data_IF_001499396436
#
_entry.id   IF_001499396436
#
_cell.length_a   1.000
_cell.length_b   1.000
_cell.length_c   1.000
_cell.angle_alpha   90.00
_cell.angle_beta   90.00
_cell.angle_gamma   90.00
#
_symmetry.space_group_name_H-M   'P 1'
#
loop_
_entity.id
_entity.type
_entity.pdbx_description
1 polymer ?
#
# COMPACT_ATOMS: atom_id res chain seq x y z
N UNK A 1 -64.08 45.46 -38.02
CA UNK A 1 -63.70 43.60 -38.37
C UNK A 1 -62.38 44.04 -38.02
N UNK A 2 -62.10 42.83 -37.22
CA UNK A 2 -60.85 43.08 -36.60
C UNK A 2 -60.42 41.55 -36.12
N UNK A 3 -59.28 41.38 -37.61
CA UNK A 3 -59.03 39.46 -37.28
C UNK A 3 -57.83 39.41 -36.26
N UNK A 4 -57.78 38.21 -35.69
CA UNK A 4 -56.92 37.85 -34.43
C UNK A 4 -56.27 36.54 -35.07
N UNK A 5 -54.80 36.89 -35.47
CA UNK A 5 -54.27 35.81 -35.96
C UNK A 5 -53.46 35.09 -34.29
N UNK A 6 -53.87 33.64 -34.52
CA UNK A 6 -53.20 32.91 -33.74
C UNK A 6 -51.59 32.88 -34.14
N UNK A 7 -50.86 32.87 -33.05
CA UNK A 7 -49.76 32.62 -33.41
C UNK A 7 -48.81 30.87 -32.58
N UNK A 8 -48.89 29.95 -33.21
CA UNK A 8 -48.86 28.33 -32.87
C UNK A 8 -47.54 28.48 -32.36
N UNK A 9 -47.01 28.39 -30.88
CA UNK A 9 -45.77 27.91 -30.57
C UNK A 9 -45.61 26.31 -30.82
N UNK A 10 -44.71 26.12 -31.33
CA UNK A 10 -44.23 24.69 -31.10
C UNK A 10 -43.14 24.59 -30.81
N UNK A 11 -43.09 24.22 -29.62
CA UNK A 11 -41.99 23.22 -28.84
C UNK A 11 -41.66 22.58 -29.26
N UNK A 12 -40.16 21.99 -29.72
CA UNK A 12 -39.32 21.09 -29.97
C UNK A 12 -38.73 20.38 -28.52
N UNK A 13 -39.22 19.27 -27.91
CA UNK A 13 -38.73 18.61 -27.03
C UNK A 13 -37.81 18.09 -27.73
N UNK A 14 -36.71 18.37 -27.29
CA UNK A 14 -35.08 17.67 -27.34
C UNK A 14 -34.89 16.11 -26.89
N UNK A 15 -34.18 15.52 -27.18
CA UNK A 15 -33.94 13.92 -26.67
C UNK A 15 -33.55 13.92 -25.00
N UNK A 16 -34.16 13.08 -24.26
CA UNK A 16 -33.82 13.54 -22.98
C UNK A 16 -32.81 12.43 -22.76
N UNK A 17 -31.14 12.60 -22.72
CA UNK A 17 -30.18 12.14 -22.32
C UNK A 17 -30.57 11.32 -21.25
N UNK A 18 -30.55 9.73 -21.41
CA UNK A 18 -30.72 9.08 -20.63
C UNK A 18 -29.12 8.53 -19.89
N UNK A 19 -29.09 9.41 -18.67
CA UNK A 19 -28.13 8.63 -17.48
C UNK A 19 -28.34 7.53 -17.71
N UNK A 20 -27.07 6.76 -18.29
CA UNK A 20 -27.18 5.45 -17.92
C UNK A 20 -26.43 4.96 -16.51
N UNK A 21 -27.48 4.08 -16.08
CA UNK A 21 -27.26 3.40 -14.84
C UNK A 21 -25.74 2.80 -15.14
N UNK A 22 -24.46 3.04 -14.59
CA UNK A 22 -23.08 2.29 -14.48
C UNK A 22 -23.07 1.49 -13.46
N UNK A 23 -23.40 0.72 -12.82
CA UNK A 23 -23.80 -0.44 -12.21
C UNK A 23 -23.63 -1.89 -12.76
N UNK A 24 -23.19 -1.62 -13.94
CA UNK A 24 -23.08 -3.33 -15.30
C UNK A 24 -21.90 -3.08 -15.88
N UNK A 25 -20.77 -2.14 -15.30
CA UNK A 25 -19.39 -2.39 -16.46
C UNK A 25 -18.90 -3.58 -15.92
N UNK A 26 -18.62 -4.60 -16.63
CA UNK A 26 -18.12 -5.81 -16.68
C UNK A 26 -16.36 -5.48 -15.78
N UNK A 27 -16.07 -6.00 -15.00
CA UNK A 27 -14.96 -6.48 -14.33
C UNK A 27 -13.97 -5.88 -15.18
N UNK A 28 -13.85 -6.75 -16.09
CA UNK A 28 -12.83 -6.83 -17.31
C UNK A 28 -12.58 -5.65 -18.03
N UNK A 29 -13.39 -4.25 -17.48
CA UNK A 29 -13.09 -3.05 -18.26
C UNK A 29 -12.29 -2.30 -17.33
N UNK A 30 -12.67 -2.31 -15.94
CA UNK A 30 -11.91 -2.07 -14.99
C UNK A 30 -10.60 -2.08 -14.80
N UNK A 31 -10.27 -3.33 -15.30
CA UNK A 31 -8.86 -4.05 -15.24
C UNK A 31 -8.03 -3.47 -16.49
N UNK A 32 -8.51 -3.30 -17.59
CA UNK A 32 -7.86 -2.47 -18.81
C UNK A 32 -7.47 -1.20 -18.40
N UNK A 33 -7.59 -0.15 -17.52
CA UNK A 33 -7.26 1.08 -17.05
C UNK A 33 -5.83 1.06 -16.30
N UNK A 34 -5.41 0.12 -15.67
CA UNK A 34 -4.50 -0.12 -14.78
C UNK A 34 -3.53 -0.38 -15.73
N UNK A 35 -3.01 0.80 -16.38
CA UNK A 35 -1.97 0.81 -16.88
C UNK A 35 -0.69 0.49 -16.61
N UNK A 36 -0.73 -1.10 -17.20
CA UNK A 36 1.08 -1.76 -17.37
C UNK A 36 1.41 -1.05 -18.36
N UNK A 37 1.52 0.18 -18.40
CA UNK A 37 2.77 1.40 -18.97
C UNK A 37 4.00 1.34 -18.67
N UNK A 38 4.68 0.89 -19.48
CA UNK A 38 6.57 0.98 -19.33
C UNK A 38 6.44 2.12 -18.36
N UNK A 39 6.41 2.28 -17.36
CA UNK A 39 7.03 3.45 -16.44
C UNK A 39 8.11 2.47 -16.10
N UNK A 40 9.16 2.90 -16.18
CA UNK A 40 10.82 3.12 -15.82
C UNK A 40 10.57 2.75 -14.06
N UNK A 41 11.86 1.76 -14.18
CA UNK A 41 11.71 1.05 -12.54
C UNK A 41 12.55 2.86 -11.46
N UNK A 42 11.95 2.56 -10.44
CA UNK A 42 12.42 3.66 -9.85
C UNK A 42 13.13 2.82 -9.07
N UNK A 43 14.01 2.32 -8.69
CA UNK A 43 14.77 1.09 -7.63
C UNK A 43 15.52 2.14 -6.74
N UNK A 44 15.56 1.91 -5.30
CA UNK A 44 16.31 2.92 -4.42
C UNK A 44 16.46 1.84 -3.39
N UNK A 45 18.04 2.38 -2.84
CA UNK A 45 18.04 1.40 -1.48
C UNK A 45 17.57 1.50 -0.20
N UNK A 46 17.90 0.79 0.57
CA UNK A 46 17.28 1.17 2.14
C UNK A 46 18.37 1.86 2.91
N UNK A 47 17.98 2.84 3.22
CA UNK A 47 18.51 3.90 3.87
C UNK A 47 18.37 4.29 5.41
N UNK A 48 19.11 3.88 6.14
CA UNK A 48 18.60 4.39 7.93
C UNK A 48 18.38 5.84 8.05
N UNK A 49 17.01 6.36 8.87
CA UNK A 49 17.17 7.84 9.20
C UNK A 49 16.51 7.70 10.22
N UNK A 50 16.84 9.10 11.03
CA UNK A 50 15.81 9.90 11.69
C UNK A 50 14.83 10.45 11.68
N UNK A 51 14.04 9.92 11.79
CA UNK A 51 12.69 10.07 11.22
C UNK A 51 11.64 9.96 12.23
N UNK A 52 10.53 10.87 12.69
CA UNK A 52 9.48 10.92 13.23
C UNK A 52 8.45 9.63 12.79
N UNK A 53 8.65 8.71 12.83
CA UNK A 53 7.31 7.84 12.49
C UNK A 53 6.80 7.44 13.62
N UNK A 54 5.11 7.58 13.09
CA UNK A 54 4.08 7.96 13.91
C UNK A 54 3.41 6.29 13.94
N UNK A 55 2.65 6.15 15.25
CA UNK A 55 1.40 4.74 15.45
C UNK A 55 0.55 5.48 14.42
N UNK A 56 -0.39 4.48 14.20
CA UNK A 56 -1.39 4.56 13.06
C UNK A 56 -2.90 3.59 13.52
N UNK A 57 -4.00 4.03 13.69
CA UNK A 57 -4.86 3.23 13.27
C UNK A 57 -5.43 3.31 12.25
N UNK A 58 -5.52 2.70 11.02
CA UNK A 58 -6.34 2.91 9.51
C UNK A 58 -7.37 1.49 9.92
N UNK A 59 -8.42 1.46 8.67
CA UNK A 59 -9.22 0.83 8.42
C UNK A 59 -8.78 -0.21 7.08
N UNK A 60 -9.14 -1.60 7.01
CA UNK A 60 -9.09 -2.55 6.05
C UNK A 60 -10.14 -2.36 4.99
N UNK A 61 -10.33 -2.88 4.02
CA UNK A 61 -11.46 -3.18 3.00
C UNK A 61 -12.59 -3.27 3.37
N UNK A 62 -12.34 -4.09 4.36
CA UNK A 62 -13.76 -4.83 5.44
C UNK A 62 -13.97 -3.51 6.32
N UNK A 63 -13.64 -2.28 6.42
CA UNK A 63 -13.95 -1.33 7.49
C UNK A 63 -13.45 -2.02 8.75
N UNK A 64 -12.70 -3.07 8.90
CA UNK A 64 -12.46 -3.27 10.43
C UNK A 64 -11.24 -2.85 11.01
N UNK A 65 -10.77 -2.42 12.00
CA UNK A 65 -9.68 -1.17 12.65
C UNK A 65 -8.25 -2.22 12.72
N UNK A 66 -7.14 -1.34 12.34
CA UNK A 66 -5.62 -2.16 12.04
C UNK A 66 -5.08 -1.10 12.47
N UNK A 67 -4.03 -1.57 13.55
CA UNK A 67 -3.33 -0.72 14.70
C UNK A 67 -2.17 -1.00 14.40
N UNK A 68 -0.78 -0.14 13.69
CA UNK A 68 0.03 -0.80 13.66
C UNK A 68 1.18 -1.04 14.54
N UNK A 69 1.00 -0.53 15.87
CA UNK A 69 1.75 -1.05 17.41
C UNK A 69 1.64 -2.49 17.73
N UNK A 70 -0.05 -2.64 17.77
CA UNK A 70 -0.78 -3.84 17.76
C UNK A 70 -0.09 -5.01 16.76
N UNK A 71 0.14 -4.78 15.73
CA UNK A 71 0.06 -5.69 14.59
C UNK A 71 1.91 -5.81 14.84
N UNK A 72 2.66 -4.39 15.32
CA UNK A 72 4.15 -4.95 15.68
C UNK A 72 4.61 -5.82 16.75
N UNK A 73 3.88 -6.34 17.61
CA UNK A 73 4.04 -6.82 18.96
C UNK A 73 4.25 -8.53 18.42
N UNK A 74 5.68 -8.65 18.93
CA UNK A 74 6.44 -9.82 18.66
C UNK A 74 7.06 -10.17 17.44
N UNK A 75 7.13 -9.23 16.36
CA UNK A 75 7.84 -9.62 15.02
C UNK A 75 9.12 -8.30 15.27
N UNK A 76 10.19 -9.32 14.76
CA UNK A 76 11.77 -8.15 15.14
C UNK A 76 11.56 -7.65 14.05
N UNK A 77 11.04 -7.52 12.53
CA UNK A 77 11.06 -6.37 11.66
C UNK A 77 9.10 -6.12 11.20
N UNK A 78 8.94 -5.09 10.85
CA UNK A 78 8.11 -4.28 10.04
C UNK A 78 8.21 -3.56 9.16
N UNK A 79 7.67 -4.23 7.58
CA UNK A 79 7.79 -3.37 6.24
C UNK A 79 6.66 -2.50 6.30
N UNK A 80 6.07 -1.32 6.56
CA UNK A 80 4.84 -0.36 6.20
C UNK A 80 5.50 0.03 4.79
N UNK A 81 4.72 -0.96 3.33
CA UNK A 81 4.87 -0.43 2.59
C UNK A 81 3.58 0.78 2.35
N UNK A 82 3.90 1.54 1.19
CA UNK A 82 2.89 3.18 1.04
C UNK A 82 2.86 2.58 -1.14
N UNK A 83 1.32 2.41 -1.15
CA UNK A 83 1.41 2.06 -2.78
C UNK A 83 0.30 2.71 -3.16
N UNK A 84 -0.37 3.21 -4.21
CA UNK A 84 -1.08 3.23 -5.25
C UNK A 84 -1.77 2.18 -5.94
N UNK A 85 -2.71 1.82 -5.81
CA UNK A 85 -3.91 0.61 -6.52
C UNK A 85 -3.35 0.78 -8.46
N UNK A 86 -3.17 2.00 -9.07
CA UNK A 86 -2.71 2.74 -10.12
C UNK A 86 -1.55 2.93 -10.57
N UNK A 87 -0.62 2.35 -9.44
CA UNK A 87 1.04 2.76 -10.03
C UNK A 87 1.52 1.69 -10.48
N UNK A 88 2.02 2.16 -11.53
CA UNK A 88 2.13 0.82 -12.13
C UNK A 88 4.23 0.57 -11.58
N UNK A 89 4.86 1.26 -10.71
CA UNK A 89 5.68 0.67 -9.87
C UNK A 89 5.31 -0.25 -8.92
N UNK A 90 4.42 0.63 -7.90
CA UNK A 90 4.14 -0.12 -7.04
C UNK A 90 3.20 -1.50 -7.20
N UNK A 91 2.26 -1.79 -8.39
CA UNK A 91 1.86 -2.99 -8.58
C UNK A 91 3.22 -3.78 -9.19
N UNK A 92 4.25 -3.69 -9.88
CA UNK A 92 5.58 -4.48 -10.33
C UNK A 92 6.10 -4.33 -8.87
N UNK A 93 6.33 -3.55 -7.87
CA UNK A 93 7.27 -3.90 -6.79
C UNK A 93 6.28 -4.96 -5.30
N UNK A 94 5.26 -4.75 -5.87
CA UNK A 94 3.84 -5.40 -4.53
C UNK A 94 4.69 -7.14 -4.87
N UNK A 95 4.87 -7.48 -5.85
CA UNK A 95 5.36 -9.04 -5.87
C UNK A 95 6.60 -9.51 -5.40
N UNK A 96 7.62 -8.41 -5.14
CA UNK A 96 8.98 -8.18 -4.69
C UNK A 96 8.66 -8.80 -3.05
N UNK A 97 7.34 -7.52 -3.09
CA UNK A 97 7.29 -7.76 -1.12
C UNK A 97 6.36 -8.73 -1.04
N UNK A 98 5.93 -9.40 -1.31
CA UNK A 98 4.68 -10.71 -1.55
C UNK A 98 5.86 -11.87 -1.30
N UNK A 99 6.74 -11.86 -2.08
CA UNK A 99 7.86 -12.51 -1.84
C UNK A 99 8.52 -12.97 -0.57
N UNK A 100 9.32 -11.66 -0.41
CA UNK A 100 9.82 -11.51 0.96
C UNK A 100 8.85 -11.94 1.87
N UNK A 101 7.35 -11.20 2.20
CA UNK A 101 6.35 -12.16 2.97
C UNK A 101 6.45 -13.11 2.79
N UNK A 102 6.31 -14.07 1.67
CA UNK A 102 6.06 -15.77 1.79
C UNK A 102 7.44 -16.40 2.66
N UNK A 103 8.58 -15.55 2.07
CA UNK A 103 9.90 -16.45 2.60
C UNK A 103 10.38 -15.85 4.14
N UNK A 104 9.73 -14.96 4.51
CA UNK A 104 10.15 -14.51 6.10
C UNK A 104 9.29 -14.46 7.15
N UNK A 105 8.06 -14.58 6.76
CA UNK A 105 7.07 -14.33 8.14
C UNK A 105 6.69 -15.26 9.29
N UNK A 106 7.26 -16.47 8.86
CA UNK A 106 7.66 -17.69 9.87
C UNK A 106 8.61 -17.42 10.45
N UNK A 107 9.87 -16.03 10.24
CA UNK A 107 11.20 -15.81 10.95
C UNK A 107 10.26 -14.69 11.27
N UNK A 108 9.28 -14.51 11.47
CA UNK A 108 8.60 -12.75 12.76
C UNK A 108 8.76 -11.41 11.52
N UNK A 109 8.90 -11.58 10.23
CA UNK A 109 8.45 -10.25 9.22
C UNK A 109 7.26 -10.36 9.42
N UNK A 110 6.50 -8.43 9.83
CA UNK A 110 5.93 -8.03 9.47
C UNK A 110 5.65 -7.53 8.06
N UNK A 111 4.56 -7.64 7.54
CA UNK A 111 4.61 -6.87 6.17
C UNK A 111 3.00 -6.23 6.54
N UNK A 112 2.74 -4.70 6.37
CA UNK A 112 1.60 -3.87 6.16
C UNK A 112 1.41 -2.82 4.57
N UNK A 113 0.69 -2.99 4.05
CA UNK A 113 0.01 -2.08 3.09
C UNK A 113 -0.76 -1.15 2.96
N UNK A 114 -0.54 -0.03 2.57
CA UNK A 114 -1.23 1.17 3.30
C UNK A 114 -1.15 1.59 1.76
N UNK A 115 -2.80 1.93 1.77
CA UNK A 115 -3.15 1.98 0.11
C UNK A 115 -3.60 4.11 0.47
N UNK A 116 -2.53 4.79 -0.63
CA UNK A 116 -3.07 5.91 -0.80
C UNK A 116 -3.38 6.31 -2.58
N UNK A 117 -4.29 7.55 -2.27
CA UNK A 117 -4.89 8.43 -3.19
C UNK A 117 -5.43 7.09 -4.56
N UNK A 118 -6.06 5.87 -3.76
CA UNK A 118 -6.90 4.96 -4.54
C UNK A 118 -8.49 4.49 -4.07
N UNK A 119 -8.92 4.49 -4.76
CA UNK A 119 -10.33 3.83 -4.28
C UNK A 119 -10.40 2.55 -3.93
N UNK A 120 -11.49 1.92 -3.21
CA UNK A 120 -11.51 0.61 -3.00
C UNK A 120 -11.22 -0.26 -3.80
N UNK A 121 -12.19 0.00 -5.10
CA UNK A 121 -11.93 -0.81 -6.16
C UNK A 121 -10.37 -1.13 -6.83
N UNK A 122 -9.67 -0.23 -6.99
CA UNK A 122 -8.44 0.10 -7.31
C UNK A 122 -7.25 -0.92 -6.93
N UNK A 123 -8.09 -0.52 -4.92
CA UNK A 123 -7.28 -1.35 -3.56
C UNK A 123 -7.44 -2.81 -4.19
N UNK A 124 -8.85 -3.62 -4.33
CA UNK A 124 -9.34 -4.52 -4.30
C UNK A 124 -8.82 -5.23 -5.60
N UNK A 125 -8.41 -4.98 -6.91
CA UNK A 125 -7.54 -5.15 -8.34
C UNK A 125 -6.24 -5.24 -7.67
N UNK A 126 -5.61 -4.07 -6.89
CA UNK A 126 -4.34 -5.10 -6.89
C UNK A 126 -3.77 -6.18 -6.03
N UNK A 127 -4.83 -5.62 -4.47
CA UNK A 127 -4.59 -7.06 -3.62
C UNK A 127 -4.69 -8.53 -4.60
N UNK A 128 -6.11 -8.86 -5.60
CA UNK A 128 -6.15 -9.82 -6.19
C UNK A 128 -5.34 -10.03 -7.46
N UNK A 129 -4.81 -9.12 -8.15
CA UNK A 129 -3.73 -8.71 -9.37
C UNK A 129 -2.37 -9.54 -8.68
N UNK A 130 -1.66 -9.14 -7.14
CA UNK A 130 -0.97 -9.88 -6.60
C UNK A 130 -0.91 -11.15 -6.08
N UNK A 131 -1.81 -11.06 -5.01
CA UNK A 131 -2.21 -12.65 -4.21
C UNK A 131 -1.72 -12.23 -2.87
N UNK A 132 -2.12 -10.95 -2.73
CA UNK A 132 -1.72 -10.66 -0.76
C UNK A 132 -2.52 -10.96 -0.17
N UNK A 133 -1.38 -11.53 0.62
CA UNK A 133 -2.28 -12.17 2.06
C UNK A 133 -1.98 -11.79 3.44
N UNK A 134 -0.79 -10.50 3.52
CA UNK A 134 -1.13 -9.27 4.28
C UNK A 134 -1.71 -8.45 4.66
N UNK A 135 -1.38 -7.77 5.51
CA UNK A 135 -2.97 -6.73 5.99
C UNK A 135 -2.60 -5.43 5.00
N UNK A 136 -3.85 -5.17 4.15
CA UNK A 136 -3.93 -3.90 3.45
C UNK A 136 -4.91 -3.17 4.03
N UNK A 137 -4.52 -1.99 4.58
CA UNK A 137 -5.22 -0.72 5.21
C UNK A 137 -5.41 0.50 4.21
N UNK A 138 -6.65 1.33 4.20
CA UNK A 138 -6.74 2.40 3.60
C UNK A 138 -6.20 4.20 4.58
N UNK A 139 -5.02 4.81 4.06
CA UNK A 139 -5.13 6.00 4.34
C UNK A 139 -5.82 7.24 3.61
N UNK A 140 -5.79 7.49 2.15
CA UNK A 140 -6.39 7.96 1.43
C UNK A 140 -6.78 7.31 0.00
N UNK A 141 -8.12 7.83 -0.24
CA UNK A 141 -8.84 7.25 -1.33
C UNK A 141 -8.64 8.35 -2.54
N UNK A 142 -8.38 9.40 -2.66
CA UNK A 142 -8.57 10.47 -3.38
C UNK A 142 -6.99 11.21 -4.04
N UNK A 143 -6.98 11.10 -4.92
CA UNK A 143 -5.64 11.75 -5.32
C UNK A 143 -5.41 13.43 -5.09
N UNK A 144 -6.69 14.07 -4.61
CA UNK A 144 -6.75 15.26 -4.23
C UNK A 144 -5.94 15.73 -2.36
N UNK A 145 -6.38 14.30 -1.86
CA UNK A 145 -6.10 14.15 -0.56
C UNK A 145 -4.55 14.09 -0.56
N UNK A 146 -3.59 13.79 -1.27
CA UNK A 146 -2.21 13.46 -1.35
C UNK A 146 -1.48 14.49 -0.35
N UNK A 147 -1.60 15.38 -0.09
CA UNK A 147 -0.55 16.52 0.93
C UNK A 147 -1.17 16.14 2.30
N UNK A 148 -2.29 15.40 2.78
CA UNK A 148 -3.02 14.95 3.66
C UNK A 148 -2.41 14.15 4.40
N UNK A 149 -1.87 13.11 3.69
CA UNK A 149 -1.51 12.43 4.14
C UNK A 149 0.03 11.60 4.97
N UNK A 150 -0.07 10.89 6.16
CA UNK A 150 1.41 10.71 6.62
C UNK A 150 2.57 10.37 5.51
N UNK A 151 1.97 8.97 4.42
CA UNK A 151 2.90 9.21 3.49
C UNK A 151 3.73 10.25 2.74
N UNK A 152 2.86 11.33 2.13
CA UNK A 152 3.45 12.78 1.70
C UNK A 152 4.20 13.46 2.78
N UNK A 153 4.01 13.53 4.09
CA UNK A 153 4.70 13.97 4.58
C UNK A 153 6.17 13.57 5.26
N UNK A 154 6.22 11.91 5.54
CA UNK A 154 7.47 11.27 5.38
C UNK A 154 8.51 11.44 4.66
N UNK A 155 7.87 10.85 2.91
CA UNK A 155 8.76 11.04 1.94
C UNK A 155 9.57 12.44 1.54
N UNK A 156 8.69 13.62 2.60
CA UNK A 156 8.96 14.74 1.83
C UNK A 156 10.22 15.19 2.73
N UNK A 157 10.00 14.70 4.51
CA UNK A 157 11.05 14.77 5.45
C UNK A 157 12.45 14.41 4.64
N UNK A 158 11.75 13.02 4.29
CA UNK A 158 13.20 12.48 3.48
C UNK A 158 13.89 12.74 2.40
N UNK A 159 13.14 13.75 1.52
CA UNK A 159 13.67 14.42 0.47
C UNK A 159 13.27 13.75 -0.93
N UNK A 160 12.21 12.83 -0.41
CA UNK A 160 11.50 12.70 -1.92
C UNK A 160 10.84 13.60 -2.81
N UNK A 161 11.14 14.07 -3.90
CA UNK A 161 10.34 15.12 -4.42
C UNK A 161 9.44 14.40 -5.98
N UNK A 162 9.29 13.13 -6.07
CA UNK A 162 8.13 12.45 -7.04
C UNK A 162 7.19 13.20 -7.13
N UNK A 163 6.34 12.58 -7.86
CA UNK A 163 5.15 13.72 -7.77
C UNK A 163 4.12 13.06 -6.68
N UNK A 164 3.70 11.46 -6.84
CA UNK A 164 3.12 10.64 -6.24
C UNK A 164 4.06 9.84 -5.40
N UNK A 165 5.12 9.44 -5.45
CA UNK A 165 6.14 9.04 -4.53
C UNK A 165 5.64 7.47 -4.01
N UNK A 166 4.80 6.55 -4.83
CA UNK A 166 4.20 5.39 -4.66
C UNK A 166 5.53 4.44 -5.65
N UNK A 167 5.76 3.06 -5.01
CA UNK A 167 6.00 2.71 -3.79
C UNK A 167 6.88 3.53 -2.94
N UNK A 168 6.39 3.43 -1.66
CA UNK A 168 7.35 3.99 -1.04
C UNK A 168 7.23 3.14 0.75
N UNK A 169 8.89 2.76 1.11
CA UNK A 169 8.86 1.46 2.46
C UNK A 169 9.17 2.37 3.37
N UNK A 170 8.61 2.38 4.77
CA UNK A 170 9.09 2.43 5.95
C UNK A 170 9.45 1.10 6.68
N UNK A 171 10.76 0.35 7.13
CA UNK A 171 11.34 -0.57 8.07
C UNK A 171 12.07 0.05 9.13
N UNK A 172 10.39 -0.80 10.36
CA UNK A 172 10.88 -0.76 11.25
C UNK A 172 11.38 -1.73 12.14
N UNK A 173 12.58 -1.99 13.06
CA UNK A 173 13.11 -3.06 13.63
C UNK A 173 12.24 -2.46 15.13
N UNK A 174 11.33 -3.39 15.56
CA UNK A 174 10.45 -3.40 16.82
C UNK A 174 11.07 -3.44 18.45
N UNK A 175 12.75 -3.52 18.61
CA UNK A 175 13.20 -2.58 19.19
C UNK A 175 13.32 -1.30 19.06
N UNK A 176 13.07 -0.43 18.52
CA UNK A 176 13.41 0.40 18.60
C UNK A 176 12.23 1.40 18.21
N UNK A 177 11.14 0.49 18.94
CA UNK A 177 9.67 1.19 19.17
C UNK A 177 9.70 1.83 20.31
N UNK A 178 9.22 3.11 20.13
CA UNK A 178 9.22 3.84 21.66
C UNK A 178 7.46 3.55 22.77
N UNK A 179 8.03 3.71 23.94
CA UNK A 179 6.79 3.48 24.82
C UNK A 179 5.24 4.33 24.50
N UNK A 180 4.51 3.87 24.32
CA UNK A 180 3.37 4.75 24.35
C UNK A 180 2.99 5.99 25.14
N UNK A 181 4.03 6.90 24.61
CA UNK A 181 3.77 8.34 25.61
C UNK A 181 2.66 9.66 24.71
N UNK A 182 1.48 9.78 24.98
CA UNK A 182 0.94 11.27 24.21
C UNK A 182 0.95 10.99 22.79
N UNK A 183 1.56 12.19 22.30
CA UNK A 183 1.76 12.42 20.98
C UNK A 183 3.28 11.72 20.19
N UNK A 184 3.85 10.90 21.15
CA UNK A 184 5.25 10.26 20.40
C UNK A 184 5.12 10.00 19.37
N UNK A 185 6.24 9.85 18.67
CA UNK A 185 6.19 8.75 17.75
C UNK A 185 6.71 7.22 18.18
N UNK A 186 6.19 6.48 17.20
CA UNK A 186 6.50 4.82 17.12
C UNK A 186 7.81 4.28 17.37
N UNK A 187 8.70 5.17 16.25
CA UNK A 187 9.75 5.15 16.27
C UNK A 187 10.68 6.65 15.69
N UNK A 188 11.86 6.62 16.40
CA UNK A 188 12.50 7.85 15.83
C UNK A 188 13.62 7.34 14.47
N UNK A 189 14.15 5.95 14.70
CA UNK A 189 14.95 5.42 13.93
C UNK A 189 14.50 4.39 13.25
N UNK A 190 14.24 4.82 11.50
CA UNK A 190 13.69 3.79 10.93
C UNK A 190 14.51 3.95 9.47
N UNK A 191 14.27 2.69 8.74
CA UNK A 191 15.03 2.86 7.49
C UNK A 191 14.23 3.02 6.54
N UNK A 192 14.48 3.36 5.02
CA UNK A 192 13.27 3.83 4.22
C UNK A 192 13.74 3.63 2.54
N UNK A 193 12.47 3.53 1.99
CA UNK A 193 12.71 3.11 0.30
C UNK A 193 11.48 3.80 -0.25
N UNK A 194 12.69 5.34 -1.32
CA UNK A 194 12.32 6.24 -1.66
C UNK A 194 11.70 5.74 -3.16
N UNK A 195 11.37 4.38 -3.68
CA UNK A 195 10.99 3.74 -4.79
C UNK A 195 10.91 2.47 -4.75
N UNK A 196 11.38 1.54 -5.80
CA UNK A 196 11.21 0.52 -5.96
C UNK A 196 12.30 0.00 -4.89
N UNK A 197 11.84 -1.47 -3.72
CA UNK A 197 12.67 -1.74 -3.30
C UNK A 197 13.84 -2.99 -3.87
N UNK A 198 14.73 -2.91 -3.82
CA UNK A 198 16.01 -4.02 -4.62
C UNK A 198 15.91 -5.49 -3.80
N UNK A 199 15.27 -6.34 -4.38
CA UNK A 199 14.89 -7.67 -3.46
C UNK A 199 16.26 -8.22 -3.25
N UNK A 200 17.52 -8.35 -3.61
CA UNK A 200 18.59 -8.95 -3.06
C UNK A 200 19.01 -8.01 -1.92
N UNK A 201 18.69 -6.77 -1.75
CA UNK A 201 18.88 -5.83 -0.45
C UNK A 201 18.31 -5.99 0.17
N UNK A 202 16.77 -6.04 -0.02
CA UNK A 202 15.88 -6.35 1.54
C UNK A 202 16.03 -7.93 1.89
N UNK A 203 16.72 -8.57 1.01
CA UNK A 203 17.10 -10.09 1.43
C UNK A 203 18.38 -10.17 2.67
N UNK A 204 18.93 -9.41 1.95
CA UNK A 204 20.10 -9.51 3.21
C UNK A 204 20.02 -8.24 4.70
N UNK A 205 19.48 -7.40 4.02
CA UNK A 205 18.49 -6.55 5.62
C UNK A 205 18.19 -7.65 6.27
N UNK A 206 17.17 -8.13 5.59
CA UNK A 206 16.15 -8.85 6.70
C UNK A 206 17.12 -10.22 7.32
N UNK A 207 17.92 -10.81 6.43
CA UNK A 207 18.74 -12.24 7.01
C UNK A 207 20.10 -11.54 8.45
N UNK A 208 20.35 -10.43 8.09
CA UNK A 208 20.44 -9.92 9.16
C UNK A 208 19.85 -9.81 10.84
N UNK A 209 18.43 -9.17 10.34
CA UNK A 209 18.00 -9.04 11.58
C UNK A 209 16.69 -10.29 12.32
N UNK A 210 16.46 -11.10 11.08
CA UNK A 210 15.32 -11.78 11.78
C UNK A 210 15.99 -13.47 12.31
N UNK A 211 15.49 -13.95 13.29
CA UNK A 211 15.62 -15.18 13.95
C UNK A 211 16.18 -16.46 12.57
N UNK A 212 17.64 -17.00 12.50
CA UNK A 212 17.64 -18.17 11.82
C UNK A 212 16.62 -19.30 11.99
N UNK A 213 16.45 -19.77 11.09
CA UNK A 213 15.34 -21.02 11.67
C UNK A 213 16.89 -22.25 12.39
N UNK A 214 16.19 -22.52 13.75
CA UNK A 214 17.00 -23.76 14.22
C UNK A 214 16.72 -24.62 13.54
N UNK A 215 17.92 -25.18 12.26
CA UNK A 215 17.79 -26.24 12.30
C UNK A 215 18.10 -27.94 13.03
N UNK A 216 17.27 -28.37 13.58
CA UNK A 216 17.01 -29.46 13.91
C UNK A 216 17.75 -30.29 13.22
N UNK A 217 19.20 -30.72 13.61
CA UNK A 217 20.22 -31.69 13.63
C UNK A 217 20.12 -32.74 14.28
N UNK A 218 18.64 -33.24 14.27
CA UNK A 218 17.96 -34.11 15.76
C UNK A 218 18.37 -35.91 14.70
N UNK A 219 19.29 -35.90 13.89
CA UNK A 219 20.08 -36.81 13.68
C UNK A 219 20.52 -37.82 15.24
N UNK A 220 19.21 -38.31 16.12
CA UNK A 220 19.66 -39.43 16.63
C UNK A 220 19.14 -40.82 15.98
N UNK A 221 20.15 -41.47 15.59
CA UNK A 221 20.24 -42.72 14.70
C UNK A 221 19.51 -43.49 16.33
N UNK A 222 18.37 -44.33 15.74
CA UNK A 222 17.90 -45.58 16.58
C UNK A 222 18.84 -46.65 16.73
N UNK A 223 19.32 -47.12 17.76
CA UNK A 223 19.96 -48.68 17.84
C UNK A 223 18.93 -49.47 17.41
N UNK A 224 19.49 -49.81 15.97
CA UNK A 224 18.54 -51.44 16.11
C UNK A 224 18.73 -52.01 17.01
N UNK A 225 17.42 -53.20 17.57
CA UNK A 225 17.60 -54.05 18.76
C UNK A 225 18.91 -55.34 17.49
#
# INVERSE_FOLDING_TARGET
MTAAILTLLITTAGPATREGNDANRPFATLAANVADGEAKPEYAPIIERNLDFFDFTLKTLEDRPFNLREYAAGKPVVIVEYFAGWCANSNRNAHVVERLWTRYRTRGLGVVAVAEYSNSDEVRIHINRIGIDYPVVIETKKRGERKDSSHYKYRRAVGDKRRWGTPFYAIIETQDIEPPEGNAPLARRVYTVSGEIIESEAERFLEQRLPKIATNRSGAAIPMP
#
